data_IF_034039272965
#
_entry.id   IF_034039272965
#
_cell.length_a   1.000
_cell.length_b   1.000
_cell.length_c   1.000
_cell.angle_alpha   90.00
_cell.angle_beta   90.00
_cell.angle_gamma   90.00
#
_symmetry.space_group_name_H-M   'P 1'
#
loop_
_entity.id
_entity.type
_entity.pdbx_description
1 polymer ?
#
# COMPACT_ATOMS: atom_id res chain seq x y z
N UNK A 1 2.20 7.77 41.75
CA UNK A 1 2.93 6.30 41.12
C UNK A 1 1.65 6.33 40.62
N UNK A 2 0.45 5.60 41.00
CA UNK A 2 -1.33 4.97 40.41
C UNK A 2 -1.61 6.19 39.54
N UNK A 3 -1.69 7.60 39.58
CA UNK A 3 -2.12 8.24 39.01
C UNK A 3 -1.91 8.29 37.23
N UNK A 4 -0.15 8.20 37.47
CA UNK A 4 0.57 8.36 36.01
C UNK A 4 0.08 6.85 35.15
N UNK A 5 -0.08 5.93 35.61
CA UNK A 5 -0.67 4.72 34.74
C UNK A 5 -1.95 5.01 34.33
N UNK A 6 -2.96 5.50 35.33
CA UNK A 6 -4.56 5.83 35.09
C UNK A 6 -4.45 6.94 33.93
N UNK A 7 -3.85 8.25 33.74
CA UNK A 7 -3.39 8.76 32.75
C UNK A 7 -2.62 8.32 31.77
N UNK A 8 -1.98 7.30 31.61
CA UNK A 8 -1.18 6.99 30.27
C UNK A 8 -2.22 6.35 29.73
N UNK A 9 -3.28 5.53 30.04
CA UNK A 9 -4.49 4.16 29.40
C UNK A 9 -5.75 5.49 28.92
N UNK A 10 -5.90 6.57 29.59
CA UNK A 10 -6.73 7.51 29.00
C UNK A 10 -5.59 8.48 27.29
N UNK A 11 -4.75 8.43 27.80
CA UNK A 11 -3.64 9.36 26.65
C UNK A 11 -3.09 8.09 25.10
N UNK A 12 -3.48 7.10 25.92
CA UNK A 12 -3.57 5.57 24.76
C UNK A 12 -4.93 5.87 24.11
N UNK A 13 -5.94 5.64 24.71
CA UNK A 13 -7.13 5.53 24.15
C UNK A 13 -7.66 6.89 23.21
N UNK A 14 -7.40 8.07 23.90
CA UNK A 14 -7.55 8.97 23.09
C UNK A 14 -6.07 9.09 22.06
N UNK A 15 -5.19 8.58 22.11
CA UNK A 15 -4.29 8.86 20.69
C UNK A 15 -5.00 7.60 19.65
N UNK A 16 -5.79 6.46 20.08
CA UNK A 16 -6.31 5.59 19.39
C UNK A 16 -7.49 6.29 18.52
N UNK A 17 -8.02 6.97 19.31
CA UNK A 17 -9.54 7.33 18.41
C UNK A 17 -8.86 8.75 17.51
N UNK A 18 -8.19 9.50 18.04
CA UNK A 18 -7.17 10.68 17.50
C UNK A 18 -6.38 10.02 15.80
N UNK A 19 -5.91 8.97 16.51
CA UNK A 19 -5.23 8.18 15.24
C UNK A 19 -6.62 7.69 13.83
N UNK A 20 -7.47 7.02 14.42
CA UNK A 20 -8.20 6.38 13.66
C UNK A 20 -9.48 7.37 12.79
N UNK A 21 -9.11 8.93 12.97
CA UNK A 21 -9.83 10.04 12.89
C UNK A 21 -8.77 10.95 11.83
N UNK A 22 -8.27 10.30 11.47
CA UNK A 22 -7.19 11.15 10.89
C UNK A 22 -6.26 12.03 11.38
N UNK A 23 -6.09 12.10 12.73
CA UNK A 23 -5.63 13.71 13.51
C UNK A 23 -4.22 13.35 13.77
N UNK A 24 -3.37 12.57 13.41
CA UNK A 24 -1.90 12.17 13.42
C UNK A 24 -1.01 12.65 14.43
N UNK A 25 -1.06 14.47 14.25
CA UNK A 25 0.14 14.89 15.18
C UNK A 25 -0.53 15.19 16.40
N UNK A 26 -1.77 14.82 17.11
CA UNK A 26 -2.38 15.34 18.14
C UNK A 26 -2.56 13.42 18.77
N UNK A 27 -2.62 12.63 17.92
CA UNK A 27 -2.64 11.11 17.88
C UNK A 27 -0.57 10.69 18.58
N UNK A 28 -0.10 11.18 18.36
CA UNK A 28 1.39 10.67 18.67
C UNK A 28 1.92 11.78 19.64
N UNK A 29 1.25 13.31 20.16
CA UNK A 29 1.38 14.23 20.61
C UNK A 29 1.07 12.94 21.82
N UNK A 30 0.12 12.51 22.16
CA UNK A 30 -0.77 11.80 23.32
C UNK A 30 -0.04 10.76 23.44
N UNK A 31 0.20 9.66 22.30
CA UNK A 31 0.89 8.17 22.32
C UNK A 31 1.83 8.80 23.09
N UNK A 32 3.06 9.60 22.44
CA UNK A 32 4.39 10.15 22.95
C UNK A 32 4.29 10.52 24.70
N UNK A 33 3.24 11.42 24.93
CA UNK A 33 2.60 11.62 26.93
C UNK A 33 2.24 10.32 27.00
N UNK A 34 1.73 9.20 26.59
CA UNK A 34 1.30 7.73 27.96
C UNK A 34 2.86 7.42 27.68
N UNK A 35 3.45 7.26 26.58
CA UNK A 35 4.71 6.39 27.11
C UNK A 35 5.78 7.00 28.26
N UNK A 36 5.83 8.19 27.81
CA UNK A 36 6.78 8.78 29.16
C UNK A 36 5.77 8.98 30.44
N UNK A 37 4.34 8.65 30.35
CA UNK A 37 3.64 8.48 32.19
C UNK A 37 3.98 6.82 32.84
N UNK A 38 4.24 5.61 31.35
CA UNK A 38 4.88 5.03 32.47
C UNK A 38 6.51 4.54 32.23
N UNK A 39 7.03 5.24 32.24
CA UNK A 39 8.66 5.05 32.49
C UNK A 39 8.97 4.97 33.61
N UNK A 40 9.39 3.76 34.03
CA UNK A 40 9.91 3.29 35.18
C UNK A 40 8.73 2.30 36.42
N UNK A 41 7.43 2.00 35.17
CA UNK A 41 6.60 1.56 36.32
C UNK A 41 6.39 -0.50 35.64
N UNK A 42 8.11 -0.74 34.68
CA UNK A 42 7.94 -2.38 34.45
C UNK A 42 6.95 -2.81 33.67
N UNK A 43 5.96 -2.07 32.68
CA UNK A 43 4.76 -2.73 32.47
C UNK A 43 4.88 -2.90 30.39
N UNK A 44 6.73 -3.67 30.39
CA UNK A 44 6.39 -4.09 29.14
C UNK A 44 6.03 -3.77 27.92
N UNK A 45 4.67 -5.11 28.25
CA UNK A 45 3.01 -5.80 27.45
C UNK A 45 2.87 -4.47 27.05
N UNK A 46 2.33 -3.35 28.46
CA UNK A 46 1.78 -2.12 28.03
C UNK A 46 2.85 -1.39 27.07
N UNK A 47 3.53 -1.02 27.48
CA UNK A 47 4.85 -0.08 26.18
C UNK A 47 4.48 -0.99 24.82
N UNK A 48 4.89 -1.76 24.93
CA UNK A 48 4.72 -2.42 23.54
C UNK A 48 3.37 -2.04 22.62
N UNK A 49 2.17 -2.27 23.14
CA UNK A 49 0.85 -1.88 22.38
C UNK A 49 1.30 -0.34 21.81
N UNK A 50 1.72 0.92 23.02
CA UNK A 50 2.12 2.23 22.71
C UNK A 50 3.15 2.17 21.59
N UNK A 51 3.95 1.57 21.36
CA UNK A 51 5.04 1.37 20.40
C UNK A 51 4.34 1.36 19.51
N UNK A 52 3.72 0.60 19.40
CA UNK A 52 2.76 0.00 17.85
C UNK A 52 1.64 1.05 17.62
N UNK A 53 1.39 1.83 18.62
CA UNK A 53 0.10 2.44 18.16
C UNK A 53 1.06 3.98 17.19
N UNK A 54 2.30 3.74 18.01
CA UNK A 54 3.45 5.09 17.65
C UNK A 54 3.54 5.15 16.41
N UNK A 55 4.46 3.87 16.10
CA UNK A 55 4.55 2.89 14.93
C UNK A 55 3.14 2.76 14.28
N UNK A 56 2.43 3.00 13.63
CA UNK A 56 1.70 2.99 12.78
C UNK A 56 0.45 4.73 12.55
N UNK A 57 1.01 5.36 13.83
CA UNK A 57 1.45 6.95 13.36
C UNK A 57 2.30 7.45 12.26
N UNK A 58 3.72 6.79 12.56
CA UNK A 58 4.69 7.23 11.88
C UNK A 58 4.94 6.72 10.88
N UNK A 59 4.51 5.22 10.68
CA UNK A 59 3.77 4.76 9.30
C UNK A 59 2.87 5.62 8.13
N UNK A 60 2.02 5.69 8.95
CA UNK A 60 1.30 6.86 7.85
C UNK A 60 1.43 8.35 7.80
N UNK A 61 2.67 8.85 8.63
CA UNK A 61 3.38 9.71 8.15
C UNK A 61 4.32 9.42 7.40
N UNK A 62 4.53 8.58 6.73
CA UNK A 62 6.14 8.12 6.21
C UNK A 62 7.29 7.71 6.86
N UNK A 63 7.26 7.77 8.15
CA UNK A 63 7.88 8.42 8.70
C UNK A 63 9.00 6.60 8.85
N UNK A 64 8.89 6.00 8.03
CA UNK A 64 9.46 4.10 8.29
C UNK A 64 10.63 3.88 8.97
N UNK A 65 11.32 5.05 9.00
CA UNK A 65 12.42 4.35 9.53
C UNK A 65 12.70 4.74 10.96
N UNK A 66 12.04 5.52 11.65
CA UNK A 66 11.27 5.91 13.17
C UNK A 66 10.35 4.64 13.34
N UNK A 67 9.39 4.18 12.54
CA UNK A 67 8.51 3.25 12.79
C UNK A 67 9.50 1.82 12.67
N UNK A 68 10.19 1.90 11.83
CA UNK A 68 11.17 0.32 12.06
C UNK A 68 12.03 0.46 13.46
N UNK A 69 12.78 1.37 13.33
CA UNK A 69 13.12 1.74 15.11
C UNK A 69 12.36 1.58 16.19
N UNK A 70 11.65 1.80 15.65
CA UNK A 70 10.49 1.93 17.46
C UNK A 70 10.04 0.20 17.39
N UNK A 71 9.79 -0.27 16.50
CA UNK A 71 9.17 -1.86 16.29
C UNK A 71 10.39 -2.93 16.64
N UNK A 72 11.23 -2.52 16.57
CA UNK A 72 12.86 -3.55 16.67
C UNK A 72 12.65 -3.22 18.19
N UNK A 73 12.79 -1.92 19.07
CA UNK A 73 13.21 -1.33 20.46
C UNK A 73 12.09 -2.12 21.11
N UNK A 74 10.53 -3.30 20.96
CA UNK A 74 9.94 -3.29 21.30
C UNK A 74 10.39 -4.63 22.54
N UNK A 75 9.95 -4.30 23.41
CA UNK A 75 10.64 -5.41 24.39
C UNK A 75 10.38 -6.90 24.00
N UNK A 76 11.12 -7.95 24.10
CA UNK A 76 10.75 -9.42 23.95
C UNK A 76 10.06 -9.66 25.32
N UNK A 77 9.26 -10.53 25.23
CA UNK A 77 8.56 -10.64 26.56
C UNK A 77 8.09 -12.27 26.86
N UNK A 78 8.69 -13.08 27.61
CA UNK A 78 8.45 -14.39 28.02
C UNK A 78 7.36 -14.64 27.26
N UNK A 79 7.17 -15.94 26.37
CA UNK A 79 6.41 -16.37 26.41
C UNK A 79 5.07 -17.45 27.73
N UNK A 80 5.92 -17.45 28.29
CA UNK A 80 5.17 -17.66 29.53
C UNK A 80 4.23 -17.45 30.00
N UNK A 81 2.87 -17.48 29.92
CA UNK A 81 1.49 -17.17 30.19
C UNK A 81 1.15 -16.17 29.27
N UNK A 82 -0.43 -16.11 29.43
CA UNK A 82 -1.69 -15.47 28.32
C UNK A 82 -1.10 -14.21 28.04
N UNK A 83 -0.97 -13.25 29.02
CA UNK A 83 -0.43 -12.30 28.86
C UNK A 83 0.96 -12.12 27.77
N UNK A 84 1.69 -12.49 28.00
CA UNK A 84 3.51 -12.55 27.40
C UNK A 84 2.66 -13.02 25.99
N UNK A 85 2.16 -13.80 25.93
CA UNK A 85 1.57 -13.99 24.18
C UNK A 85 0.98 -13.14 23.63
N UNK A 86 -0.23 -12.74 24.37
CA UNK A 86 -0.92 -11.47 23.99
C UNK A 86 -0.29 -10.64 23.43
N UNK A 87 1.01 -10.02 24.05
CA UNK A 87 2.07 -8.45 24.01
C UNK A 87 2.76 -9.29 22.86
N UNK A 88 3.64 -10.26 22.72
CA UNK A 88 3.78 -10.83 21.75
C UNK A 88 3.47 -10.70 20.36
N UNK A 89 2.27 -11.26 20.39
CA UNK A 89 1.70 -11.03 18.81
C UNK A 89 1.39 -9.47 18.44
N UNK A 90 1.32 -8.73 18.98
CA UNK A 90 1.45 -7.69 18.44
C UNK A 90 2.84 -7.15 17.99
N UNK A 91 3.98 -7.36 18.83
CA UNK A 91 5.45 -7.07 18.04
C UNK A 91 5.50 -7.76 16.51
N UNK A 92 4.84 -9.13 16.30
CA UNK A 92 4.48 -9.76 15.02
C UNK A 92 3.73 -8.64 14.41
N UNK A 93 2.65 -8.54 14.66
CA UNK A 93 1.82 -7.63 13.65
C UNK A 93 2.49 -6.65 13.49
N UNK A 94 2.76 -5.69 14.17
CA UNK A 94 3.68 -4.51 13.91
C UNK A 94 4.94 -4.78 12.34
N UNK A 95 5.97 -5.58 12.98
CA UNK A 95 6.84 -6.01 11.93
C UNK A 95 5.79 -6.51 10.80
N UNK A 96 4.61 -7.18 10.82
CA UNK A 96 4.01 -7.67 9.55
C UNK A 96 3.58 -6.09 8.79
N UNK A 97 2.89 -5.10 9.73
CA UNK A 97 2.69 -3.67 8.93
C UNK A 97 3.99 -3.38 8.11
N UNK A 98 5.19 -2.93 9.33
CA UNK A 98 6.23 -2.30 8.82
C UNK A 98 6.93 -2.94 7.16
N UNK A 99 6.96 -4.67 6.96
CA UNK A 99 7.17 -5.40 6.01
C UNK A 99 6.32 -5.01 4.95
N UNK A 100 5.07 -5.23 5.20
CA UNK A 100 3.83 -4.62 4.24
C UNK A 100 3.68 -3.25 3.55
N UNK A 101 4.45 -2.20 4.34
CA UNK A 101 4.68 -1.07 4.03
C UNK A 101 5.52 -1.23 3.13
N UNK A 102 7.08 -1.64 3.75
CA UNK A 102 8.10 -1.73 2.84
C UNK A 102 7.93 -2.59 1.40
N UNK A 103 6.82 -3.08 0.86
CA UNK A 103 6.48 -4.38 0.04
C UNK A 103 7.51 -5.42 -0.04
N UNK A 104 8.22 -5.90 0.73
CA UNK A 104 8.58 -6.83 1.60
C UNK A 104 7.18 -8.30 1.48
N UNK A 105 6.87 -8.51 0.61
CA UNK A 105 5.46 -9.09 0.55
C UNK A 105 5.45 -10.65 1.41
N UNK A 106 6.92 -11.62 1.52
CA UNK A 106 7.04 -12.92 2.22
C UNK A 106 7.60 -12.56 3.27
N UNK A 107 7.84 -12.15 3.58
CA UNK A 107 8.53 -11.54 4.99
C UNK A 107 7.15 -10.99 6.12
N UNK A 108 6.08 -10.01 5.18
CA UNK A 108 4.99 -10.14 5.73
C UNK A 108 4.33 -10.64 5.96
N UNK A 109 3.97 -11.76 5.53
CA UNK A 109 2.93 -13.25 4.91
C UNK A 109 3.79 -14.00 6.26
N UNK A 110 5.16 -14.15 6.60
CA UNK A 110 5.79 -14.66 7.64
C UNK A 110 5.34 -14.41 9.27
N UNK A 111 5.33 -12.73 8.98
CA UNK A 111 5.17 -12.60 10.19
C UNK A 111 4.07 -11.82 10.52
N UNK A 112 2.79 -12.10 9.77
CA UNK A 112 1.18 -11.93 9.94
C UNK A 112 0.79 -13.11 10.66
N UNK A 113 1.22 -14.80 9.29
CA UNK A 113 0.92 -15.97 9.84
C UNK A 113 1.66 -15.94 11.87
N UNK A 114 2.43 -15.50 12.14
CA UNK A 114 2.99 -15.75 13.32
C UNK A 114 1.85 -15.07 13.97
N UNK A 115 1.53 -13.85 14.19
CA UNK A 115 0.37 -13.11 14.62
C UNK A 115 -0.72 -13.81 14.74
N UNK A 116 -1.05 -14.56 13.65
CA UNK A 116 -2.45 -15.08 13.75
C UNK A 116 -2.25 -16.42 14.85
N UNK A 117 -0.98 -17.08 14.52
CA UNK A 117 -0.89 -18.53 15.66
C UNK A 117 -1.50 -17.92 17.36
N UNK A 118 -0.67 -16.52 17.42
CA UNK A 118 -0.99 -16.00 18.73
C UNK A 118 -1.87 -15.76 19.39
N UNK A 119 -2.64 -14.92 18.16
CA UNK A 119 -3.81 -14.18 17.89
C UNK A 119 -5.08 -15.20 18.03
N UNK A 120 -5.23 -16.03 17.87
CA UNK A 120 -6.30 -17.81 17.88
C UNK A 120 -6.42 -17.66 19.14
N UNK A 121 -5.84 -17.80 19.96
CA UNK A 121 -5.40 -17.98 21.85
C UNK A 121 -6.18 -16.49 22.38
N UNK A 122 -6.64 -15.87 21.73
CA UNK A 122 -7.87 -14.79 22.06
C UNK A 122 -8.99 -14.38 21.54
N UNK A 123 -9.68 -15.29 21.25
CA UNK A 123 -11.17 -15.50 20.20
C UNK A 123 -12.05 -14.19 20.58
N UNK A 124 -11.88 -13.45 21.57
CA UNK A 124 -12.68 -12.42 22.03
C UNK A 124 -12.22 -10.79 22.05
N UNK A 125 -10.92 -10.81 21.87
CA UNK A 125 -10.17 -9.77 21.50
C UNK A 125 -10.50 -9.05 20.30
N UNK A 126 -9.53 -7.67 20.15
CA UNK A 126 -9.76 -7.07 18.94
C UNK A 126 -8.36 -7.36 17.89
N UNK A 127 -7.66 -8.48 18.55
CA UNK A 127 -6.40 -9.02 17.91
C UNK A 127 -6.84 -9.72 16.87
N UNK A 128 -7.72 -10.68 16.77
CA UNK A 128 -7.39 -11.62 15.75
C UNK A 128 -7.88 -10.68 14.30
N UNK A 129 -9.38 -10.05 14.77
CA UNK A 129 -9.47 -8.97 13.39
C UNK A 129 -8.63 -8.02 13.07
N UNK A 130 -7.75 -7.95 13.53
CA UNK A 130 -7.05 -7.24 13.07
C UNK A 130 -5.92 -7.43 12.52
N UNK A 131 -5.09 -8.90 12.82
CA UNK A 131 -4.81 -9.68 12.12
C UNK A 131 -4.84 -9.97 10.75
N UNK A 132 -6.03 -10.12 11.04
CA UNK A 132 -6.69 -10.60 9.37
C UNK A 132 -7.06 -9.63 8.86
N UNK A 133 -7.46 -8.11 9.10
CA UNK A 133 -7.11 -6.77 8.46
C UNK A 133 -5.74 -6.49 7.82
N UNK A 134 -4.45 -7.00 8.30
CA UNK A 134 -3.76 -6.92 7.62
C UNK A 134 -3.25 -8.20 6.61
N UNK A 135 -3.68 -9.12 7.13
CA UNK A 135 -3.40 -10.43 5.97
C UNK A 135 -4.31 -10.20 4.37
N UNK A 136 -5.72 -9.23 5.09
CA UNK A 136 -6.19 -8.85 3.55
C UNK A 136 -5.80 -7.79 3.19
N UNK A 137 -5.19 -6.95 3.46
CA UNK A 137 -4.23 -6.08 2.96
C UNK A 137 -2.74 -6.56 2.15
N UNK A 138 -2.21 -7.63 2.41
CA UNK A 138 -1.44 -8.63 2.10
C UNK A 138 -1.58 -9.29 0.84
N UNK A 139 -3.21 -9.67 1.41
CA UNK A 139 -3.49 -10.88 0.02
C UNK A 139 -3.70 -9.68 -1.25
N UNK A 140 -4.28 -8.80 -0.85
CA UNK A 140 -4.37 -7.29 -2.18
C UNK A 140 -3.41 -7.24 -2.64
N UNK A 141 -2.39 -6.44 -1.95
CA UNK A 141 -0.93 -6.47 -2.52
C UNK A 141 -0.21 -7.22 -3.66
N UNK A 142 -0.99 -8.72 -3.03
CA UNK A 142 -0.40 -9.81 -4.08
C UNK A 142 -0.95 -10.24 -5.20
N UNK A 143 -2.25 -9.27 -4.53
CA UNK A 143 -3.12 -9.80 -6.02
C UNK A 143 -3.86 -10.75 -6.16
N UNK A 144 -4.57 -11.38 -5.06
CA UNK A 144 -4.62 -12.24 -4.65
C UNK A 144 -6.20 -11.94 -3.84
N UNK A 145 -7.24 -11.43 -4.56
CA UNK A 145 -8.21 -10.54 -4.47
C UNK A 145 -9.09 -11.57 -3.53
N UNK A 146 -9.59 -12.64 -4.32
CA UNK A 146 -10.41 -13.81 -3.76
C UNK A 146 -10.24 -13.47 -2.22
N UNK A 147 -8.60 -14.14 -1.85
CA UNK A 147 -8.49 -14.45 -0.48
C UNK A 147 -8.49 -12.99 0.40
N UNK A 148 -7.75 -11.95 -0.13
CA UNK A 148 -8.23 -10.24 0.21
C UNK A 148 -9.49 -9.91 0.81
N UNK A 149 -10.82 -10.72 0.12
CA UNK A 149 -12.22 -10.47 -0.18
C UNK A 149 -13.05 -11.79 1.18
N UNK A 150 -12.18 -12.65 1.21
CA UNK A 150 -12.84 -13.95 2.15
C UNK A 150 -12.23 -13.11 3.71
N UNK A 151 -10.98 -12.86 3.84
CA UNK A 151 -10.46 -12.09 5.07
C UNK A 151 -11.13 -11.26 5.69
N UNK A 152 -11.71 -9.80 4.61
CA UNK A 152 -12.68 -8.76 5.75
C UNK A 152 -13.73 -9.10 5.85
N UNK A 153 -14.20 -9.97 4.72
CA UNK A 153 -15.30 -10.88 4.85
C UNK A 153 -15.50 -11.36 6.63
N UNK A 154 -14.46 -12.24 7.07
CA UNK A 154 -14.40 -13.00 8.18
C UNK A 154 -14.04 -11.78 8.90
N UNK A 155 -13.52 -10.27 8.57
CA UNK A 155 -13.11 -9.71 9.70
C UNK A 155 -14.43 -9.23 10.27
N UNK A 156 -15.30 -8.90 9.50
CA UNK A 156 -16.87 -7.99 9.35
C UNK A 156 -17.08 -8.90 10.66
N UNK A 157 -17.40 -10.17 10.13
CA UNK A 157 -18.13 -11.40 10.93
C UNK A 157 -17.74 -10.96 12.32
N UNK A 158 -16.08 -11.14 12.51
CA UNK A 158 -15.90 -11.15 13.92
C UNK A 158 -15.76 -9.72 14.56
N UNK A 159 -15.70 -8.41 13.89
CA UNK A 159 -15.98 -7.27 14.55
C UNK A 159 -17.21 -7.65 15.03
N UNK A 160 -18.05 -7.80 13.99
CA UNK A 160 -19.82 -7.71 14.56
C UNK A 160 -19.99 -8.39 15.75
N UNK A 161 -19.51 -9.97 16.10
CA UNK A 161 -19.69 -10.73 17.55
C UNK A 161 -18.87 -10.10 18.34
N UNK A 162 -17.92 -9.41 18.28
CA UNK A 162 -17.35 -8.59 19.52
C UNK A 162 -17.62 -6.97 19.67
N UNK A 163 -18.13 -6.60 19.00
CA UNK A 163 -19.05 -5.39 18.69
C UNK A 163 -17.86 -4.12 18.95
N UNK A 164 -16.85 -4.48 18.01
CA UNK A 164 -15.94 -3.73 17.61
C UNK A 164 -15.90 -2.98 16.17
N UNK A 165 -16.72 -2.07 16.19
CA UNK A 165 -17.69 -1.23 15.27
C UNK A 165 -16.75 -0.77 14.28
N UNK A 166 -15.55 -0.33 14.31
CA UNK A 166 -15.01 0.71 13.86
C UNK A 166 -14.26 -0.40 13.04
N UNK A 167 -13.46 -1.21 13.29
CA UNK A 167 -13.06 -2.33 12.77
C UNK A 167 -14.06 -3.10 11.61
N UNK A 168 -15.34 -3.20 11.88
CA UNK A 168 -16.60 -3.54 11.30
C UNK A 168 -16.61 -2.62 10.03
N UNK A 169 -16.99 -1.33 10.20
CA UNK A 169 -16.90 0.18 9.18
C UNK A 169 -15.67 -0.01 8.27
N UNK A 170 -14.66 -0.55 8.74
CA UNK A 170 -13.26 -0.37 8.45
C UNK A 170 -13.07 -1.51 7.19
N UNK A 171 -13.34 -2.60 7.63
CA UNK A 171 -13.51 -3.62 6.63
C UNK A 171 -14.57 -3.62 5.39
N UNK A 172 -15.76 -2.99 6.19
CA UNK A 172 -16.56 -2.01 5.04
C UNK A 172 -15.92 -1.77 3.64
N UNK A 173 -15.86 -0.48 4.12
CA UNK A 173 -14.76 0.24 3.23
C UNK A 173 -14.16 -0.22 2.09
N UNK A 174 -12.79 -1.10 3.05
CA UNK A 174 -11.96 -1.83 2.16
C UNK A 174 -12.85 -3.24 0.76
N UNK A 175 -13.99 -3.66 1.02
CA UNK A 175 -15.20 -4.25 0.78
C UNK A 175 -15.19 -3.73 -0.45
N UNK A 176 -15.83 -2.21 -0.48
CA UNK A 176 -16.51 -1.64 -1.31
C UNK A 176 -15.67 -0.93 -2.27
N UNK A 177 -14.24 -0.98 -1.95
CA UNK A 177 -13.21 -0.45 -3.03
C UNK A 177 -12.71 -1.58 -4.13
N UNK A 178 -13.08 -3.17 -3.28
CA UNK A 178 -12.17 -4.19 -3.74
C UNK A 178 -13.91 -4.55 -4.73
N UNK A 179 -15.00 -4.34 -4.56
CA UNK A 179 -16.29 -4.71 -5.12
C UNK A 179 -16.14 -3.65 -6.34
N UNK A 180 -15.92 -2.46 -6.50
CA UNK A 180 -15.41 -1.65 -7.45
C UNK A 180 -14.83 -1.78 -8.61
N UNK A 181 -13.60 -2.78 -7.96
CA UNK A 181 -12.40 -3.33 -9.09
C UNK A 181 -13.02 -4.39 -9.66
N UNK A 182 -13.39 -5.20 -8.63
CA UNK A 182 -13.95 -6.89 -9.26
C UNK A 182 -15.57 -6.34 -10.51
N UNK A 183 -15.73 -5.17 -10.00
CA UNK A 183 -17.24 -5.20 -10.46
C UNK A 183 -18.51 -5.54 -10.29
N UNK A 184 -17.81 -5.71 -8.56
CA UNK A 184 -19.08 -6.89 -8.40
C UNK A 184 -20.38 -6.08 -7.68
N UNK A 185 -21.35 -5.46 -8.24
CA UNK A 185 -22.62 -4.95 -8.49
C UNK A 185 -23.27 -5.04 -6.72
N UNK A 186 -23.35 -6.84 -6.40
CA UNK A 186 -24.50 -6.86 -5.91
C UNK A 186 -23.93 -6.28 -4.28
N UNK A 187 -22.78 -6.09 -3.70
CA UNK A 187 -21.95 -5.72 -2.47
C UNK A 187 -22.51 -3.85 -2.51
N UNK A 188 -22.60 -3.04 -3.02
CA UNK A 188 -22.39 -1.75 -3.19
C UNK A 188 -23.25 -1.01 -2.67
N UNK A 189 -24.72 -1.61 -3.13
CA UNK A 189 -26.36 -1.30 -2.41
C UNK A 189 -25.98 -1.27 -1.07
N UNK A 190 -26.34 -2.24 -0.47
CA UNK A 190 -26.12 -2.97 0.85
C UNK A 190 -24.65 -1.61 1.26
N UNK A 191 -23.72 -1.76 1.15
CA UNK A 191 -23.04 -1.25 1.96
C UNK A 191 -23.20 0.48 1.74
N UNK A 192 -23.76 1.08 0.85
CA UNK A 192 -24.29 2.18 0.77
C UNK A 192 -25.43 2.64 1.79
N UNK A 193 -26.55 1.96 2.29
CA UNK A 193 -27.58 1.83 3.15
C UNK A 193 -26.67 1.97 4.30
N UNK A 194 -26.26 1.26 4.86
CA UNK A 194 -24.86 1.30 5.99
C UNK A 194 -24.17 2.78 6.25
N UNK A 195 -23.53 3.24 5.09
CA UNK A 195 -22.78 4.00 5.31
C UNK A 195 -23.73 5.59 4.90
N UNK A 196 -24.57 5.34 4.72
CA UNK A 196 -25.80 6.30 5.10
C UNK A 196 -26.34 6.64 6.69
N UNK A 197 -26.57 5.30 7.20
CA UNK A 197 -27.05 5.14 8.37
C UNK A 197 -25.65 5.61 9.49
N UNK A 198 -24.43 5.14 8.84
CA UNK A 198 -23.54 5.49 9.59
C UNK A 198 -23.30 7.05 10.13
N UNK A 199 -23.31 7.56 8.20
CA UNK A 199 -22.97 9.31 8.07
C UNK A 199 -24.40 10.03 9.40
N UNK A 200 -25.57 9.75 9.05
CA UNK A 200 -26.81 9.93 10.12
C UNK A 200 -26.29 9.75 11.44
N UNK A 201 -25.85 8.49 12.21
CA UNK A 201 -25.51 8.59 13.60
C UNK A 201 -24.32 9.00 13.83
N UNK A 202 -23.40 9.43 13.06
CA UNK A 202 -21.99 10.37 13.54
C UNK A 202 -21.10 11.05 13.04
N UNK A 203 -22.18 11.61 12.08
CA UNK A 203 -22.02 12.67 11.50
C UNK A 203 -20.70 13.07 10.85
N UNK A 204 -19.70 14.25 10.76
CA UNK A 204 -18.44 13.89 10.38
C UNK A 204 -17.61 13.12 11.14
N UNK A 205 -17.69 12.38 11.51
CA UNK A 205 -17.25 11.17 13.02
C UNK A 205 -16.80 9.83 12.19
N UNK A 206 -16.98 10.05 10.55
CA UNK A 206 -16.38 8.72 10.07
C UNK A 206 -14.82 8.97 9.69
N UNK A 207 -14.70 7.28 9.12
CA UNK A 207 -13.17 7.17 9.50
C UNK A 207 -12.97 7.75 7.79
N UNK A 208 -11.41 8.30 7.99
CA UNK A 208 -11.07 8.85 6.11
C UNK A 208 -11.27 7.79 5.23
N UNK A 209 -10.92 6.19 5.64
CA UNK A 209 -11.21 5.12 4.54
C UNK A 209 -12.42 4.97 4.27
N UNK A 210 -13.46 5.45 5.24
CA UNK A 210 -14.99 5.50 4.84
C UNK A 210 -15.46 6.27 3.34
N UNK A 211 -15.07 7.79 4.17
CA UNK A 211 -15.20 9.19 3.22
C UNK A 211 -14.34 8.52 1.74
N UNK A 212 -13.21 8.06 1.58
CA UNK A 212 -12.08 7.96 0.66
C UNK A 212 -12.80 6.80 -0.16
N UNK A 213 -13.55 5.33 0.28
CA UNK A 213 -14.27 4.26 -0.59
C UNK A 213 -15.94 4.86 -0.93
N UNK A 214 -16.73 5.98 -0.06
CA UNK A 214 -17.69 6.82 -0.42
C UNK A 214 -17.36 7.17 -1.91
N UNK A 215 -16.61 8.63 -2.00
CA UNK A 215 -16.01 9.09 -3.16
C UNK A 215 -15.38 8.06 -3.83
N UNK A 216 -14.93 6.99 -4.06
CA UNK A 216 -14.43 6.04 -4.66
C UNK A 216 -16.10 5.80 -5.52
N UNK A 217 -16.91 5.06 -4.64
CA UNK A 217 -18.53 4.52 -4.97
C UNK A 217 -19.10 6.01 -6.07
N UNK A 218 -19.02 7.06 -5.42
CA UNK A 218 -19.98 8.23 -6.21
C UNK A 218 -19.16 8.33 -7.44
N UNK A 219 -17.82 8.50 -7.79
CA UNK A 219 -17.40 8.08 -8.96
C UNK A 219 -18.15 7.16 -10.02
N UNK A 220 -18.01 6.01 -9.42
CA UNK A 220 -18.15 5.03 -9.96
C UNK A 220 -20.17 5.41 -10.65
N UNK A 221 -20.88 5.85 -9.48
CA UNK A 221 -22.04 6.36 -10.06
C UNK A 221 -22.32 7.60 -11.02
N UNK A 222 -21.09 7.95 -10.95
CA UNK A 222 -21.43 9.22 -12.29
C UNK A 222 -21.44 10.57 -11.08
N UNK A 223 -21.62 10.22 -10.29
CA UNK A 223 -21.89 11.34 -9.16
C UNK A 223 -20.39 12.13 -9.01
N UNK A 224 -19.53 12.77 -10.05
CA UNK A 224 -18.22 13.25 -9.93
C UNK A 224 -17.64 14.48 -9.04
N UNK A 225 -19.49 15.20 -8.90
CA UNK A 225 -19.12 16.38 -8.38
C UNK A 225 -19.11 16.42 -6.52
N UNK A 226 -19.82 15.58 -6.32
CA UNK A 226 -19.65 14.58 -4.94
C UNK A 226 -18.45 14.62 -4.28
N UNK A 227 -18.11 13.33 -5.14
CA UNK A 227 -16.71 12.50 -4.88
C UNK A 227 -15.53 13.83 -5.05
N UNK A 228 -15.35 14.53 -5.95
CA UNK A 228 -14.43 15.81 -6.04
C UNK A 228 -14.59 16.80 -4.62
N UNK A 229 -15.58 17.21 -4.16
CA UNK A 229 -15.74 17.31 -2.79
C UNK A 229 -14.84 16.82 -1.87
N UNK A 230 -15.68 15.59 -2.06
CA UNK A 230 -14.80 14.69 -0.44
C UNK A 230 -13.15 14.73 -0.99
N UNK A 231 -12.83 14.67 -2.60
CA UNK A 231 -11.33 14.16 -2.56
C UNK A 231 -10.87 15.32 -2.46
N UNK A 232 -11.32 16.82 -2.59
CA UNK A 232 -10.51 18.21 -1.67
C UNK A 232 -10.48 18.18 -0.22
N UNK A 233 -11.97 17.65 0.25
CA UNK A 233 -11.67 17.52 1.69
C UNK A 233 -10.80 16.47 2.69
N UNK A 234 -10.50 15.30 2.08
CA UNK A 234 -9.13 14.59 2.17
C UNK A 234 -8.21 15.12 2.02
N UNK A 235 -7.96 15.45 0.63
CA UNK A 235 -6.62 16.39 0.83
C UNK A 235 -6.05 17.26 1.50
N UNK A 236 -7.23 18.32 1.86
CA UNK A 236 -6.96 19.41 2.43
C UNK A 236 -6.74 18.26 4.25
N UNK A 237 -7.41 17.78 5.09
CA UNK A 237 -7.27 17.48 5.98
C UNK A 237 -6.10 16.06 5.75
N UNK A 238 -5.19 15.31 5.10
CA UNK A 238 -4.27 15.42 4.92
C UNK A 238 -2.92 15.74 5.05
N UNK A 239 -3.58 16.93 4.63
CA UNK A 239 -1.88 18.04 4.15
C UNK A 239 -1.83 18.42 5.67
N UNK A 240 -3.01 18.97 6.44
CA UNK A 240 -3.29 19.62 7.87
C UNK A 240 -2.89 18.39 8.76
N UNK A 241 -2.89 17.53 9.01
CA UNK A 241 -2.64 16.26 9.65
C UNK A 241 -0.86 15.99 9.55
N UNK A 242 -0.53 16.11 8.18
CA UNK A 242 0.83 15.22 7.97
C UNK A 242 0.28 13.30 7.29
N UNK A 243 -0.64 13.65 7.57
CA UNK A 243 -1.00 12.12 7.07
C UNK A 243 -0.77 11.93 5.12
N UNK A 244 0.43 11.45 5.48
CA UNK A 244 0.88 11.36 3.57
C UNK A 244 0.28 10.33 2.81
N UNK A 245 -0.51 8.74 3.87
CA UNK A 245 -0.83 7.81 3.48
C UNK A 245 -2.22 8.02 3.12
N UNK A 246 -3.19 9.11 3.46
CA UNK A 246 -4.67 9.38 3.43
C UNK A 246 -3.86 10.09 1.81
N UNK A 247 -2.95 10.93 1.66
CA UNK A 247 -2.08 12.49 0.71
C UNK A 247 -2.38 11.55 -0.54
N UNK A 248 -1.80 10.39 -0.43
CA UNK A 248 -1.57 9.54 -1.77
C UNK A 248 -2.93 9.18 -2.36
N UNK A 249 -3.66 8.60 -1.50
CA UNK A 249 -4.74 8.19 -1.74
C UNK A 249 -5.85 9.00 -2.50
N UNK A 250 -5.81 10.33 -1.67
CA UNK A 250 -6.45 11.11 -2.37
C UNK A 250 -5.78 11.83 -3.94
N UNK A 251 -4.50 11.88 -4.34
CA UNK A 251 -4.27 12.10 -5.55
C UNK A 251 -4.42 11.01 -6.30
N UNK A 252 -4.22 9.91 -6.07
CA UNK A 252 -4.97 8.66 -6.92
C UNK A 252 -6.50 8.73 -7.21
N UNK A 253 -7.31 8.83 -6.01
CA UNK A 253 -8.70 9.81 -6.87
C UNK A 253 -8.87 10.30 -7.09
N UNK A 254 -7.94 11.68 -7.75
CA UNK A 254 -7.56 12.94 -8.13
C UNK A 254 -7.63 12.42 -9.37
N UNK A 255 -6.24 11.37 -9.77
CA UNK A 255 -6.13 11.76 -10.94
C UNK A 255 -6.89 10.63 -11.71
N UNK A 256 -7.93 9.94 -10.89
CA UNK A 256 -8.86 9.36 -11.87
C UNK A 256 -10.45 9.91 -11.66
N UNK A 257 -10.59 10.91 -11.46
CA UNK A 257 -11.69 12.29 -11.74
C UNK A 257 -10.95 13.03 -12.76
N UNK A 258 -10.02 13.11 -12.71
CA UNK A 258 -9.04 14.44 -13.70
C UNK A 258 -9.26 13.64 -14.81
N UNK A 259 -9.00 12.15 -15.17
CA UNK A 259 -9.55 11.26 -16.15
C UNK A 259 -10.56 11.35 -16.99
N UNK A 260 -11.37 10.77 -15.74
CA UNK A 260 -13.22 11.18 -16.20
C UNK A 260 -13.54 12.64 -16.90
N UNK A 261 -12.82 13.45 -16.95
CA UNK A 261 -13.15 14.85 -17.18
C UNK A 261 -12.05 15.00 -18.84
N UNK A 262 -11.41 14.01 -18.93
CA UNK A 262 -10.48 14.06 -20.04
C UNK A 262 -9.69 15.09 -19.89
N UNK A 263 -9.04 15.56 -18.75
CA UNK A 263 -8.01 16.35 -18.27
C UNK A 263 -6.95 15.64 -18.06
N UNK A 264 -6.50 14.74 -19.49
CA UNK A 264 -5.17 13.89 -19.01
C UNK A 264 -3.59 13.92 -18.75
N UNK A 265 -3.26 15.57 -18.57
CA UNK A 265 -2.38 16.33 -18.49
C UNK A 265 -2.22 16.34 -16.51
N UNK A 266 -3.44 16.80 -16.16
CA UNK A 266 -3.43 17.13 -14.89
C UNK A 266 -3.71 15.79 -14.13
N UNK A 267 -4.13 14.95 -14.87
CA UNK A 267 -4.68 13.09 -14.11
C UNK A 267 -3.28 12.88 -14.29
N UNK A 268 -2.38 13.00 -14.90
CA UNK A 268 -0.72 12.42 -14.46
C UNK A 268 -0.32 13.28 -13.72
N UNK A 269 -0.34 14.63 -13.45
CA UNK A 269 -0.01 15.48 -12.28
C UNK A 269 -0.09 14.93 -10.94
N UNK A 270 -1.25 14.89 -10.88
CA UNK A 270 -2.03 14.06 -9.90
C UNK A 270 -1.11 12.76 -9.45
N UNK A 271 -1.02 11.58 -10.78
CA UNK A 271 -0.31 10.39 -10.28
C UNK A 271 1.00 10.83 -9.86
N UNK A 272 1.92 11.46 -10.48
CA UNK A 272 3.28 12.05 -10.38
C UNK A 272 3.20 12.11 -8.71
N UNK A 273 2.23 12.99 -8.30
CA UNK A 273 2.95 13.68 -6.73
C UNK A 273 2.48 12.20 -6.24
N UNK A 274 1.27 11.14 -6.14
CA UNK A 274 0.85 9.91 -5.75
C UNK A 274 2.50 8.91 -5.98
N UNK A 275 2.89 8.95 -6.87
CA UNK A 275 4.39 8.14 -7.20
C UNK A 275 5.24 8.76 -6.19
N UNK A 276 6.07 10.17 -6.60
CA UNK A 276 6.48 10.28 -5.45
C UNK A 276 6.31 10.12 -3.70
N UNK A 277 5.44 10.63 -3.59
CA UNK A 277 4.83 9.87 -1.83
C UNK A 277 5.15 8.31 -2.13
N UNK A 278 4.84 7.87 -2.98
CA UNK A 278 4.96 5.95 -2.97
C UNK A 278 6.23 5.89 -2.52
N UNK A 279 7.01 6.26 -3.32
CA UNK A 279 8.67 6.23 -3.47
C UNK A 279 9.52 6.82 -2.16
N UNK A 280 8.93 7.93 -1.69
CA UNK A 280 9.98 8.87 -0.33
C UNK A 280 9.14 8.01 0.59
N UNK A 281 8.33 7.24 0.53
CA UNK A 281 7.19 7.26 2.34
C UNK A 281 7.66 5.81 2.15
N UNK A 282 7.35 4.49 1.00
CA UNK A 282 7.26 3.13 1.36
C UNK A 282 5.95 2.90 0.54
N UNK A 283 4.92 3.54 0.24
CA UNK A 283 3.63 3.30 0.15
C UNK A 283 3.18 2.61 -1.29
N UNK A 284 3.74 1.95 -2.50
CA UNK A 284 3.95 0.92 -2.99
C UNK A 284 2.99 0.01 -3.36
N UNK A 285 2.33 -0.67 -1.90
CA UNK A 285 1.03 -0.76 -1.83
C UNK A 285 -0.48 -0.39 -2.49
N UNK A 286 -0.33 0.68 -1.88
CA UNK A 286 -1.16 1.44 -2.20
C UNK A 286 -1.59 1.87 -3.73
N UNK A 287 -0.19 2.14 -4.58
CA UNK A 287 -0.47 2.09 -6.00
C UNK A 287 -0.99 0.52 -6.70
N UNK A 288 -1.12 -0.41 -6.17
CA UNK A 288 -1.35 -1.54 -6.86
C UNK A 288 -2.69 -1.75 -6.60
N UNK A 289 -3.27 -1.47 -5.56
CA UNK A 289 -4.65 -1.63 -5.21
C UNK A 289 -5.68 -0.61 -6.27
N UNK A 290 -5.06 0.16 -7.22
CA UNK A 290 -5.66 0.52 -7.97
C UNK A 290 -5.57 -0.09 -9.70
N UNK A 291 -4.55 -1.27 -9.25
CA UNK A 291 -4.40 -2.25 -10.02
C UNK A 291 -4.50 -1.34 -11.95
N UNK A 292 -4.64 -1.80 -13.23
CA UNK A 292 -3.94 -1.83 -14.61
C UNK A 292 -4.42 -0.53 -15.01
N UNK A 293 -5.31 0.21 -14.32
CA UNK A 293 -5.60 1.33 -15.01
C UNK A 293 -4.34 2.48 -14.45
N UNK A 294 -4.03 2.32 -13.38
CA UNK A 294 -2.37 3.14 -12.63
C UNK A 294 -1.59 2.42 -13.08
N UNK A 295 -1.14 1.42 -13.70
CA UNK A 295 0.01 0.69 -14.15
C UNK A 295 0.24 1.07 -15.58
N UNK A 296 -0.96 1.39 -16.23
CA UNK A 296 -0.92 2.02 -17.91
C UNK A 296 -0.69 3.66 -17.89
N UNK A 297 -1.02 4.71 -16.66
CA UNK A 297 -0.96 5.84 -16.80
C UNK A 297 0.45 6.06 -16.01
N UNK A 298 1.32 5.31 -15.57
CA UNK A 298 2.35 4.78 -15.13
C UNK A 298 3.42 5.08 -15.97
N UNK A 299 3.63 3.90 -16.77
CA UNK A 299 4.13 3.93 -18.41
C UNK A 299 3.75 4.54 -18.77
N UNK A 300 2.86 5.96 -19.42
CA UNK A 300 2.93 6.61 -19.92
C UNK A 300 3.75 8.03 -18.95
N UNK A 301 3.46 8.28 -18.15
CA UNK A 301 4.22 9.28 -17.11
C UNK A 301 5.90 9.25 -17.47
N UNK A 302 6.70 7.60 -17.37
CA UNK A 302 7.78 7.27 -17.46
C UNK A 302 8.36 7.77 -19.21
N UNK A 303 7.52 7.94 -19.37
CA UNK A 303 7.90 8.33 -21.04
C UNK A 303 8.49 9.99 -21.45
N UNK A 304 9.88 10.13 -21.57
CA UNK A 304 10.50 11.59 -21.51
C UNK A 304 10.12 12.55 -22.05
N UNK A 305 9.23 12.09 -23.07
CA UNK A 305 8.60 12.90 -23.75
C UNK A 305 7.29 13.42 -22.83
N UNK A 306 6.95 12.87 -22.26
CA UNK A 306 5.50 13.82 -21.41
C UNK A 306 5.81 14.14 -20.38
N UNK A 307 7.24 13.56 -19.49
CA UNK A 307 7.85 14.29 -18.34
C UNK A 307 8.31 15.74 -18.79
N UNK A 308 8.90 16.18 -20.27
CA UNK A 308 9.20 17.02 -20.61
C UNK A 308 7.98 18.17 -21.05
N UNK A 309 7.14 17.70 -21.68
CA UNK A 309 5.89 18.47 -21.86
C UNK A 309 5.52 18.74 -20.94
N UNK A 310 5.08 18.12 -19.21
CA UNK A 310 4.56 18.07 -17.95
C UNK A 310 5.41 19.21 -17.11
N UNK A 311 6.44 19.19 -17.70
CA UNK A 311 7.54 20.08 -16.96
C UNK A 311 8.11 19.81 -15.76
N UNK A 312 8.40 18.36 -15.91
CA UNK A 312 8.61 17.71 -14.86
C UNK A 312 9.94 17.80 -14.08
N UNK A 313 10.45 18.41 -13.54
CA UNK A 313 12.08 18.57 -12.95
C UNK A 313 12.55 17.50 -12.35
N UNK A 314 11.82 16.64 -11.10
CA UNK A 314 12.13 15.50 -10.46
C UNK A 314 12.53 15.04 -11.50
N UNK A 315 13.89 13.84 -10.86
CA UNK A 315 14.06 12.65 -11.83
C UNK A 315 13.02 11.76 -11.40
N UNK A 316 12.71 10.81 -12.74
CA UNK A 316 11.67 10.14 -12.39
C UNK A 316 11.73 8.88 -11.31
N UNK A 317 11.67 7.57 -10.38
CA UNK A 317 12.25 7.02 -9.73
C UNK A 317 12.56 5.87 -10.63
N UNK A 318 13.79 5.40 -10.21
CA UNK A 318 15.03 4.32 -10.89
C UNK A 318 13.37 2.92 -11.14
N UNK A 319 14.12 2.37 -12.66
CA UNK A 319 13.10 1.39 -12.85
C UNK A 319 12.85 0.33 -12.45
N UNK A 320 14.62 -0.10 -11.62
CA UNK A 320 14.58 -1.14 -10.61
C UNK A 320 13.61 -0.97 -9.39
N UNK A 321 13.69 0.26 -8.65
CA UNK A 321 12.38 0.20 -7.72
C UNK A 321 11.11 0.52 -8.19
N UNK A 322 10.97 0.92 -9.69
CA UNK A 322 9.62 1.01 -9.60
C UNK A 322 8.87 -0.58 -10.47
N UNK A 323 9.73 -1.51 -10.70
CA UNK A 323 9.75 -2.91 -11.10
C UNK A 323 9.63 -3.78 -10.27
N UNK A 324 10.43 -3.38 -8.67
CA UNK A 324 10.57 -4.10 -7.49
C UNK A 324 8.74 -3.41 -6.76
N UNK A 325 8.55 -2.46 -6.93
CA UNK A 325 7.28 -2.09 -6.36
C UNK A 325 5.85 -2.56 -7.08
N UNK A 326 6.10 -2.49 -8.02
CA UNK A 326 5.00 -3.22 -9.23
C UNK A 326 5.15 -4.81 -9.83
N UNK A 327 5.97 -5.42 -9.06
CA UNK A 327 6.17 -7.20 -9.47
C UNK A 327 5.29 -7.68 -9.30
N UNK A 328 4.69 -7.42 -8.32
CA UNK A 328 3.17 -8.32 -7.90
C UNK A 328 2.04 -8.16 -8.85
N UNK A 329 1.83 -7.10 -9.19
CA UNK A 329 0.75 -6.72 -10.46
C UNK A 329 1.42 -7.31 -11.74
N UNK A 330 2.81 -7.13 -11.93
CA UNK A 330 3.01 -7.70 -13.55
C UNK A 330 3.14 -9.53 -13.49
N UNK A 331 3.29 -9.76 -12.47
CA UNK A 331 3.45 -11.46 -12.25
C UNK A 331 2.55 -11.68 -12.77
N UNK A 332 0.97 -11.59 -12.19
CA UNK A 332 -0.33 -12.32 -12.49
C UNK A 332 -0.72 -11.77 -14.11
N UNK A 333 -0.04 -11.25 -15.12
CA UNK A 333 -0.23 -11.07 -16.34
C UNK A 333 0.19 -11.65 -17.61
N UNK A 334 -0.62 -12.48 -17.87
CA UNK A 334 -0.11 -14.03 -19.01
C UNK A 334 0.70 -13.75 -20.27
N UNK A 335 0.86 -12.76 -20.49
CA UNK A 335 2.39 -12.22 -20.87
C UNK A 335 3.59 -11.74 -20.65
N UNK A 336 4.40 -12.20 -20.82
CA UNK A 336 5.64 -11.98 -20.60
C UNK A 336 6.31 -10.48 -20.97
N UNK A 337 5.79 -10.10 -21.61
CA UNK A 337 6.20 -8.68 -22.18
C UNK A 337 5.51 -7.72 -21.77
N UNK A 338 4.44 -7.78 -20.71
CA UNK A 338 3.79 -6.90 -19.70
C UNK A 338 4.17 -6.92 -18.68
N UNK A 339 4.90 -8.13 -18.33
CA UNK A 339 6.61 -7.88 -16.79
C UNK A 339 7.24 -6.96 -16.83
N UNK A 340 7.25 -6.00 -17.38
CA UNK A 340 8.20 -4.76 -17.70
C UNK A 340 7.47 -3.53 -17.23
N UNK A 341 7.12 -2.53 -16.01
CA UNK A 341 6.58 -1.22 -16.42
C UNK A 341 6.86 -0.31 -17.95
N UNK A 342 7.70 -0.80 -18.07
CA UNK A 342 8.72 0.07 -19.59
C UNK A 342 8.64 -1.51 -20.67
N UNK A 343 7.65 -1.92 -20.99
CA UNK A 343 7.54 -3.10 -21.96
C UNK A 343 8.88 -2.79 -22.74
N UNK A 344 9.33 -4.43 -23.51
CA UNK A 344 10.57 -4.39 -24.02
C UNK A 344 9.70 -3.98 -25.84
N UNK A 345 10.42 -3.34 -26.92
CA UNK A 345 9.81 -3.10 -28.25
C UNK A 345 10.28 -4.32 -28.70
N UNK A 346 9.13 -4.63 -29.85
CA UNK A 346 9.44 -6.40 -30.98
C UNK A 346 10.94 -6.59 -31.05
N UNK A 347 11.67 -5.36 -31.42
CA UNK A 347 13.15 -5.12 -31.81
C UNK A 347 14.22 -5.98 -30.80
N UNK A 348 13.60 -5.25 -29.48
CA UNK A 348 14.50 -4.85 -28.14
C UNK A 348 14.48 -6.93 -27.76
N UNK A 349 12.96 -7.47 -28.40
CA UNK A 349 12.77 -8.35 -27.89
C UNK A 349 12.98 -9.99 -28.51
N UNK A 350 13.12 -9.25 -29.62
CA UNK A 350 14.51 -10.23 -30.86
C UNK A 350 15.43 -9.94 -30.92
N UNK A 351 16.49 -9.29 -30.18
CA UNK A 351 17.66 -8.94 -29.87
C UNK A 351 17.55 -9.65 -28.67
N UNK A 352 17.09 -9.72 -27.15
CA UNK A 352 17.57 -10.32 -26.38
C UNK A 352 17.65 -11.92 -26.49
N UNK A 353 16.27 -12.45 -27.33
CA UNK A 353 16.07 -13.78 -28.12
C UNK A 353 17.34 -14.59 -28.64
N UNK A 354 17.69 -13.49 -29.27
CA UNK A 354 18.91 -13.68 -30.12
C UNK A 354 20.44 -14.01 -29.11
N UNK A 355 20.47 -12.89 -28.18
CA UNK A 355 21.54 -12.80 -27.29
C UNK A 355 21.49 -14.38 -26.20
N UNK A 356 20.30 -14.75 -25.94
CA UNK A 356 19.71 -15.69 -25.02
C UNK A 356 20.61 -17.33 -25.70
N UNK A 357 20.36 -17.17 -27.30
CA UNK A 357 21.02 -18.15 -28.27
C UNK A 357 22.39 -18.05 -28.51
N UNK A 358 23.03 -16.92 -27.71
CA UNK A 358 24.75 -17.26 -27.82
C UNK A 358 25.11 -16.59 -29.06
N UNK A 359 24.40 -15.85 -29.89
CA UNK A 359 24.59 -15.24 -30.78
C UNK A 359 25.85 -13.74 -30.79
N UNK A 360 26.73 -13.21 -31.37
CA UNK A 360 27.41 -12.04 -31.49
C UNK A 360 26.70 -10.70 -31.71
N UNK A 361 26.93 -9.57 -31.09
CA UNK A 361 26.53 -8.60 -31.95
C UNK A 361 26.52 -8.32 -33.87
N UNK A 362 27.48 -8.66 -33.79
CA UNK A 362 27.87 -9.16 -35.53
C UNK A 362 26.78 -9.60 -35.89
N UNK A 363 26.44 -11.55 -35.49
CA UNK A 363 25.62 -12.20 -35.82
C UNK A 363 24.45 -11.60 -35.85
N UNK A 364 23.55 -10.94 -34.67
CA UNK A 364 22.39 -10.52 -34.74
C UNK A 364 21.94 -9.48 -35.59
N UNK A 365 23.10 -8.56 -35.83
CA UNK A 365 23.05 -7.78 -36.57
C UNK A 365 22.95 -8.12 -38.40
N UNK A 366 23.30 -9.36 -38.76
CA UNK A 366 23.01 -10.02 -40.04
C UNK A 366 21.93 -10.90 -39.77
N UNK A 367 21.88 -11.62 -38.79
CA UNK A 367 20.08 -12.05 -38.90
C UNK A 367 19.03 -11.43 -38.99
N UNK A 368 19.53 -10.32 -38.42
CA UNK A 368 18.01 -8.72 -38.27
C UNK A 368 17.96 -8.02 -39.18
N UNK A 369 19.16 -7.99 -40.06
CA UNK A 369 19.66 -7.13 -41.64
C UNK A 369 19.45 -5.50 -41.49
N UNK A 370 20.04 -5.47 -40.05
CA UNK A 370 20.16 -4.15 -39.38
C UNK A 370 21.90 -3.83 -39.46
N UNK A 371 22.60 -2.59 -39.01
CA UNK A 371 23.50 -2.31 -38.88
C UNK A 371 24.57 -2.72 -37.41
N UNK A 372 25.51 -2.69 -37.40
CA UNK A 372 25.92 -3.03 -35.81
C UNK A 372 25.88 -2.36 -34.78
N UNK A 373 25.83 -0.64 -35.56
CA UNK A 373 25.51 0.53 -34.20
C UNK A 373 24.00 0.55 -33.98
N UNK A 374 23.19 -0.18 -34.85
CA UNK A 374 21.63 -0.19 -34.21
C UNK A 374 21.81 -1.33 -33.87
N UNK A 375 22.09 -2.45 -34.25
CA UNK A 375 21.96 -3.36 -32.88
C UNK A 375 22.69 -3.27 -31.16
N UNK A 376 23.86 -2.05 -31.22
CA UNK A 376 24.28 -1.83 -29.75
C UNK A 376 23.36 -1.01 -29.31
N UNK A 377 22.68 -0.22 -30.25
CA UNK A 377 21.55 1.07 -29.52
C UNK A 377 20.54 -0.09 -29.04
N UNK A 378 19.72 -0.80 -29.57
CA UNK A 378 18.68 -1.44 -29.23
C UNK A 378 19.22 -2.42 -27.68
N UNK A 379 20.81 -2.77 -27.72
CA UNK A 379 21.09 -3.55 -26.31
C UNK A 379 21.57 -2.61 -25.56
N UNK A 380 21.61 -1.50 -25.93
CA UNK A 380 21.81 -0.39 -24.46
C UNK A 380 20.21 -0.22 -24.26
N UNK A 381 19.29 0.42 -24.70
CA UNK A 381 18.15 0.30 -24.69
C UNK A 381 17.31 -0.76 -23.66
N UNK A 382 17.55 -2.14 -24.10
CA UNK A 382 17.27 -2.96 -23.60
C UNK A 382 17.71 -3.73 -21.88
N UNK A 383 19.14 -3.37 -21.70
CA UNK A 383 20.02 -2.80 -21.33
C UNK A 383 18.94 -1.79 -19.83
N UNK A 384 19.21 -0.75 -20.68
CA UNK A 384 18.10 0.53 -19.65
C UNK A 384 16.68 -0.10 -19.30
N UNK A 385 16.20 -0.59 -19.88
CA UNK A 385 14.62 -1.38 -19.77
C UNK A 385 14.67 -2.53 -18.62
N UNK A 386 15.73 -3.41 -18.73
CA UNK A 386 15.83 -4.40 -17.49
C UNK A 386 16.64 -4.14 -16.34
N UNK A 387 17.05 -2.66 -16.74
CA UNK A 387 18.09 -1.90 -15.37
C UNK A 387 18.90 -3.00 -15.15
N UNK A 388 19.45 -3.11 -16.44
CA UNK A 388 21.32 -3.90 -16.14
C UNK A 388 22.35 -3.52 -16.90
N UNK A 389 23.41 -3.79 -16.36
CA UNK A 389 24.77 -3.38 -17.07
C UNK A 389 25.49 -3.95 -17.81
N UNK A 390 25.30 -5.40 -18.38
CA UNK A 390 25.94 -6.59 -19.01
C UNK A 390 24.89 -7.56 -19.49
N UNK A 391 25.63 -8.38 -20.58
CA UNK A 391 24.78 -9.31 -21.20
C UNK A 391 24.43 -10.79 -20.28
N UNK A 392 25.19 -10.91 -19.29
CA UNK A 392 24.65 -12.11 -18.16
C UNK A 392 23.67 -11.45 -17.52
N UNK A 393 23.83 -10.57 -17.09
CA UNK A 393 22.80 -9.63 -15.74
C UNK A 393 21.20 -9.57 -16.92
N UNK A 394 21.24 -9.26 -18.04
CA UNK A 394 19.90 -9.33 -19.14
C UNK A 394 19.53 -10.82 -19.31
N UNK A 395 20.34 -11.80 -19.51
CA UNK A 395 20.15 -13.04 -19.54
C UNK A 395 19.11 -13.50 -18.02
N UNK A 396 19.79 -13.41 -17.34
CA UNK A 396 19.24 -13.76 -15.55
C UNK A 396 18.23 -12.91 -15.28
N UNK A 397 18.01 -11.89 -15.95
CA UNK A 397 17.14 -11.11 -15.13
C UNK A 397 15.63 -11.31 -16.31
N UNK A 398 15.68 -11.55 -17.24
CA UNK A 398 14.79 -11.83 -18.64
C UNK A 398 14.55 -13.17 -18.51
N UNK A 399 15.48 -14.13 -17.87
CA UNK A 399 14.94 -15.46 -17.04
C UNK A 399 13.47 -15.50 -16.17
N UNK A 400 14.03 -14.51 -14.97
CA UNK A 400 13.30 -14.07 -14.10
C UNK A 400 12.06 -13.46 -14.16
N UNK A 401 11.84 -12.73 -15.55
CA UNK A 401 10.41 -12.10 -15.55
C UNK A 401 9.64 -12.91 -16.76
N UNK A 402 10.46 -14.35 -17.08
CA UNK A 402 9.43 -15.06 -18.01
C UNK A 402 9.47 -14.55 -19.49
N UNK A 403 10.84 -13.51 -19.86
CA UNK A 403 10.50 -13.43 -21.63
C UNK A 403 11.47 -14.13 -22.07
N UNK A 404 12.27 -15.01 -21.62
CA UNK A 404 12.75 -15.83 -22.65
C UNK A 404 11.80 -17.27 -22.29
N UNK A 405 11.16 -17.81 -22.99
CA UNK A 405 10.94 -19.16 -22.91
C UNK A 405 11.31 -20.25 -23.34
#
# INVERSE_FOLDING_TARGET
PQHNAARSVLYFDRANCLAALGQLEQAHTDGSRALRELQGFGLSGYTNLLQLLLAQIELAQGANDAAWARLQGMAELPAAGSSGRFYELFRHLGKGLALLQANRLAQARQALAQAEVLALGFPHSAALPWVFHHQACLHWALGETGQAKARWAEVRRLARQNRLLTLYRQAGAWLARLALRDNDQDYLPDWLDQWHWCRRQYGEQLLPEEWLAYAWVQRHLGQRDKAWQIQQSLQAQAQAQGNRRLLLDAQLLDAALQQDLGARDDALLSLEQALQLACTCGFGQLLQYEGDACLEFLRQLLLPQVRERLGLKAPAPSREHLNALFRPLLANKENAENALIVPLSRRELEVLQRMARGQSNGQIAEAMFISLSTVKTHINNLFRKLDVADRDSALCSARELQLLG
#
